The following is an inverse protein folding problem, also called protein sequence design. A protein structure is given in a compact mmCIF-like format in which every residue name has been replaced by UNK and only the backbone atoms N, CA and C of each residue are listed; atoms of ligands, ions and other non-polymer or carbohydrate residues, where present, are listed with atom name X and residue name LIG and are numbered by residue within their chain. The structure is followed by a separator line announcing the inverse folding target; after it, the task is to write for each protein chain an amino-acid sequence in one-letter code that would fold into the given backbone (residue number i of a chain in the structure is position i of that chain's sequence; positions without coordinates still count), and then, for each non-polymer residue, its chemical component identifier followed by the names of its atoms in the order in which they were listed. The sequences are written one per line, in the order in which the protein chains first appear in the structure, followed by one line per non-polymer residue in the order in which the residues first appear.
data_IF_661353670097
#
_entry.id   IF_661353670097
#
_cell.length_a   1.000
_cell.length_b   1.000
_cell.length_c   1.000
_cell.angle_alpha   90.00
_cell.angle_beta   90.00
_cell.angle_gamma   90.00
#
_symmetry.space_group_name_H-M   'P 1'
#
loop_
_entity.id
_entity.type
_entity.pdbx_description
1 polymer ?
#
# COMPACT_ATOMS: atom_id res chain seq x y z
N UNK A 1 -24.85 23.02 20.14
CA UNK A 1 -23.57 23.48 19.06
C UNK A 1 -22.20 22.60 19.82
N UNK A 2 -21.87 23.34 20.50
CA UNK A 2 -20.39 22.40 21.65
C UNK A 2 -20.44 21.22 21.87
N UNK A 3 -21.53 20.90 22.32
CA UNK A 3 -21.92 19.41 22.69
C UNK A 3 -21.05 18.50 21.25
N UNK A 4 -21.70 18.47 20.38
CA UNK A 4 -21.77 17.95 19.15
C UNK A 4 -20.34 17.97 18.59
N UNK A 5 -19.76 19.30 18.51
CA UNK A 5 -17.82 19.65 18.17
C UNK A 5 -17.06 19.04 19.10
N UNK A 6 -17.39 18.52 20.12
CA UNK A 6 -16.17 18.50 20.99
C UNK A 6 -16.75 16.85 20.38
N UNK A 7 -17.90 16.47 20.60
CA UNK A 7 -17.86 14.92 20.10
C UNK A 7 -17.02 14.09 18.79
N UNK A 8 -17.23 15.34 17.52
CA UNK A 8 -16.13 15.01 16.22
C UNK A 8 -14.73 15.12 16.50
N UNK A 9 -14.33 16.23 17.26
CA UNK A 9 -12.88 16.24 17.55
C UNK A 9 -12.29 15.20 18.32
N UNK A 10 -13.19 14.89 19.50
CA UNK A 10 -12.87 13.31 20.38
C UNK A 10 -12.42 11.98 19.16
N UNK A 11 -13.39 11.78 18.25
CA UNK A 11 -13.30 10.82 16.90
C UNK A 11 -12.45 11.26 16.37
N UNK A 12 -11.96 12.35 15.89
CA UNK A 12 -11.43 12.86 14.81
C UNK A 12 -9.55 12.65 15.46
N UNK A 13 -9.63 12.69 16.29
CA UNK A 13 -8.30 12.34 17.81
C UNK A 13 -7.83 10.94 17.99
N UNK A 14 -8.85 10.35 17.89
CA UNK A 14 -9.20 8.28 18.11
C UNK A 14 -8.45 8.42 16.57
N UNK A 15 -9.01 8.41 15.39
CA UNK A 15 -8.65 8.18 14.36
C UNK A 15 -7.43 8.88 13.91
N UNK A 16 -6.90 9.93 14.56
CA UNK A 16 -5.70 10.79 14.12
C UNK A 16 -4.56 9.92 14.94
N UNK A 17 -4.63 9.24 16.29
CA UNK A 17 -3.81 8.03 16.59
C UNK A 17 -3.87 6.69 15.96
N UNK A 18 -5.03 6.43 15.68
CA UNK A 18 -4.85 4.92 15.39
C UNK A 18 -3.84 4.96 13.91
N UNK A 19 -4.36 6.36 13.01
CA UNK A 19 -3.33 6.35 12.01
C UNK A 19 -1.74 6.61 11.91
N UNK A 20 -1.53 7.05 13.21
CA UNK A 20 -0.15 6.96 13.89
C UNK A 20 0.53 5.79 13.91
N UNK A 21 -0.40 5.06 14.19
CA UNK A 21 -0.56 3.39 14.67
C UNK A 21 -0.31 2.60 13.89
N UNK A 22 -0.31 2.75 12.28
CA UNK A 22 -0.87 1.97 11.44
C UNK A 22 -1.58 0.68 11.17
N UNK A 23 -2.57 0.92 12.28
CA UNK A 23 -4.16 0.83 12.22
C UNK A 23 -4.81 0.46 10.84
N UNK A 24 -4.89 1.57 10.71
CA UNK A 24 -5.73 2.02 9.23
C UNK A 24 -4.90 2.14 8.41
N UNK A 25 -5.68 1.26 7.26
CA UNK A 25 -5.42 0.55 5.57
C UNK A 25 -4.93 2.15 5.06
N UNK A 26 -4.12 3.34 5.40
CA UNK A 26 -4.08 4.39 4.54
C UNK A 26 -2.33 4.30 3.47
N UNK A 27 -1.70 3.51 3.82
CA UNK A 27 -0.42 3.01 3.05
C UNK A 27 -0.44 2.31 1.94
N UNK A 28 0.17 2.33 0.63
CA UNK A 28 0.14 1.38 -0.25
C UNK A 28 0.75 -0.29 -0.36
N UNK A 29 1.71 -0.16 0.86
CA UNK A 29 2.26 -1.60 1.79
C UNK A 29 0.46 -2.36 2.54
N UNK A 30 -0.39 -1.54 2.78
CA UNK A 30 -1.62 -1.97 3.61
C UNK A 30 -2.02 -2.81 2.34
N UNK A 31 -2.25 -2.67 0.96
CA UNK A 31 -2.74 -3.28 -0.04
C UNK A 31 -1.90 -4.11 -1.31
N UNK A 32 -0.33 -4.28 -0.84
CA UNK A 32 0.37 -4.78 -1.34
C UNK A 32 -0.12 -6.42 -1.29
N UNK A 33 -0.62 -6.89 -0.62
CA UNK A 33 -1.32 -8.23 -0.54
C UNK A 33 -2.76 -8.50 -1.54
N UNK A 34 -2.87 -7.65 -2.22
CA UNK A 34 -3.57 -7.99 -3.36
C UNK A 34 -3.24 -7.55 -4.29
N UNK A 35 -2.23 -7.05 -4.72
CA UNK A 35 -1.15 -7.26 -6.04
C UNK A 35 -0.95 -8.86 -6.45
N UNK A 36 -1.40 -8.90 -7.72
CA UNK A 36 -0.65 -10.06 -8.24
C UNK A 36 0.61 -9.66 -8.48
N UNK A 37 1.39 -10.39 -8.26
CA UNK A 37 2.81 -10.79 -8.22
C UNK A 37 3.16 -11.40 -9.75
N UNK A 38 3.93 -10.63 -10.57
CA UNK A 38 4.55 -11.04 -11.56
C UNK A 38 4.96 -13.16 -11.49
N UNK A 39 4.81 -14.01 -12.25
CA UNK A 39 5.69 -14.99 -11.70
C UNK A 39 7.12 -14.56 -12.40
N UNK A 40 8.39 -14.85 -10.79
CA UNK A 40 9.44 -14.68 -11.30
C UNK A 40 9.74 -15.53 -12.79
N UNK A 41 10.39 -14.54 -13.51
CA UNK A 41 10.91 -14.53 -14.93
C UNK A 41 12.44 -14.78 -14.55
N UNK A 42 13.20 -15.95 -14.13
CA UNK A 42 14.61 -16.33 -13.60
C UNK A 42 16.04 -15.59 -15.11
N UNK A 43 16.31 -14.71 -14.86
CA UNK A 43 16.71 -14.47 -15.92
C UNK A 43 18.08 -14.46 -15.32
N UNK A 44 19.08 -15.76 -15.90
CA UNK A 44 20.25 -15.87 -15.19
C UNK A 44 20.94 -15.06 -15.97
N UNK A 45 21.79 -13.68 -15.62
CA UNK A 45 22.50 -13.26 -16.37
C UNK A 45 24.10 -13.36 -16.23
N UNK A 46 23.68 -15.16 -17.28
CA UNK A 46 25.20 -15.36 -17.50
C UNK A 46 25.52 -15.41 -19.07
N UNK A 47 24.87 -15.29 -19.78
CA UNK A 47 24.70 -15.07 -21.43
C UNK A 47 24.45 -14.20 -21.72
N UNK A 48 24.60 -13.15 -22.43
CA UNK A 48 24.15 -12.19 -23.65
C UNK A 48 23.74 -13.24 -25.04
N UNK A 49 22.61 -13.09 -24.74
CA UNK A 49 22.39 -13.05 -26.54
C UNK A 49 20.87 -12.71 -27.25
N UNK A 50 20.35 -11.81 -28.02
CA UNK A 50 19.35 -11.52 -28.53
C UNK A 50 17.94 -11.82 -28.02
N UNK A 51 17.35 -10.20 -28.17
CA UNK A 51 16.32 -9.62 -27.93
C UNK A 51 15.56 -10.54 -29.21
N UNK A 52 14.35 -11.04 -29.30
CA UNK A 52 13.62 -11.37 -30.03
C UNK A 52 12.50 -9.81 -30.61
N UNK A 53 12.86 -9.75 -31.63
CA UNK A 53 11.78 -8.31 -32.27
C UNK A 53 11.21 -9.57 -33.09
N UNK A 54 9.58 -8.92 -33.48
CA UNK A 54 8.78 -9.66 -34.04
C UNK A 54 7.50 -10.10 -33.02
N UNK A 55 6.00 -9.69 -33.17
CA UNK A 55 5.32 -9.31 -33.93
C UNK A 55 4.46 -7.91 -33.81
#
# INVERSE_FOLDING_TARGET
ATFVVLNLLAMSGALYKMNTMGLLPNTPSDWASFLVVPPPVQVSTGSQISAPLAH
#
